data_IF_281787791149
#
_entry.id   IF_281787791149
#
_cell.length_a   1.000
_cell.length_b   1.000
_cell.length_c   1.000
_cell.angle_alpha   90.00
_cell.angle_beta   90.00
_cell.angle_gamma   90.00
#
_symmetry.space_group_name_H-M   'P 1'
#
loop_
_entity.id
_entity.type
_entity.pdbx_description
1 polymer ?
#
# COMPACT_ATOMS: atom_id res chain seq x y z
N UNK A 1 15.54 11.15 -35.31
CA UNK A 1 15.86 10.56 -34.32
C UNK A 1 14.70 9.99 -33.36
N UNK A 2 15.04 8.81 -32.95
CA UNK A 2 13.87 8.80 -31.81
C UNK A 2 14.52 8.34 -30.71
N UNK A 3 14.27 9.31 -29.77
CA UNK A 3 14.57 9.34 -28.42
C UNK A 3 13.65 8.03 -27.81
N UNK A 4 13.60 6.82 -27.87
CA UNK A 4 13.19 6.36 -26.93
C UNK A 4 13.81 5.73 -25.58
N UNK A 5 12.81 6.06 -24.76
CA UNK A 5 12.94 5.50 -23.24
C UNK A 5 12.59 4.39 -22.71
N UNK A 6 13.25 3.94 -22.05
CA UNK A 6 13.07 2.99 -21.50
C UNK A 6 12.74 2.48 -20.02
N UNK A 7 10.94 2.29 -19.83
CA UNK A 7 10.88 2.33 -18.37
C UNK A 7 10.76 0.65 -17.77
N UNK A 8 10.75 0.26 -16.33
CA UNK A 8 10.75 -0.75 -16.13
C UNK A 8 9.48 -1.21 -15.74
N UNK A 9 9.38 -2.25 -16.33
CA UNK A 9 7.81 -3.13 -16.37
C UNK A 9 7.49 -3.13 -15.16
N UNK A 10 6.23 -3.65 -15.31
CA UNK A 10 5.63 -4.41 -13.89
C UNK A 10 5.49 -5.82 -14.32
N UNK A 11 6.71 -6.71 -13.68
CA UNK A 11 6.87 -8.38 -13.74
C UNK A 11 4.80 -8.59 -13.21
N UNK A 12 4.48 -7.78 -12.34
CA UNK A 12 3.56 -8.15 -11.44
C UNK A 12 3.18 -9.41 -10.28
N UNK A 13 4.78 -9.89 -10.32
CA UNK A 13 4.63 -10.95 -9.49
C UNK A 13 4.91 -10.12 -8.14
N UNK A 14 4.12 -9.33 -6.94
CA UNK A 14 4.37 -8.77 -5.82
C UNK A 14 4.87 -9.93 -4.87
N UNK A 15 4.96 -10.95 -4.70
CA UNK A 15 5.73 -11.81 -3.54
C UNK A 15 7.01 -12.20 -4.02
N UNK A 16 7.39 -12.04 -5.47
CA UNK A 16 8.67 -12.70 -6.00
C UNK A 16 9.53 -11.74 -6.66
N UNK A 17 9.30 -10.24 -6.18
CA UNK A 17 10.09 -8.99 -7.62
C UNK A 17 9.98 -7.83 -6.00
N UNK A 18 11.33 -7.66 -5.77
CA UNK A 18 10.91 -6.61 -4.57
C UNK A 18 10.44 -4.95 -5.38
N UNK A 19 10.73 -5.02 -6.35
CA UNK A 19 10.27 -3.71 -7.31
C UNK A 19 8.74 -3.46 -7.31
N UNK A 20 8.18 -4.64 -7.84
CA UNK A 20 6.90 -4.88 -7.71
C UNK A 20 6.12 -4.62 -6.01
N UNK A 21 6.98 -5.81 -5.47
CA UNK A 21 6.32 -5.56 -3.88
C UNK A 21 6.74 -4.01 -3.08
N UNK A 22 7.51 -3.33 -3.52
CA UNK A 22 7.11 -1.80 -3.00
C UNK A 22 6.08 -0.81 -4.01
N UNK A 23 6.27 -1.06 -4.79
CA UNK A 23 4.83 -0.48 -5.65
C UNK A 23 3.55 -0.68 -5.46
N UNK A 24 3.33 -1.80 -5.09
CA UNK A 24 2.16 -2.54 -4.46
C UNK A 24 1.83 -2.16 -3.04
N UNK A 25 2.81 -2.24 -2.26
CA UNK A 25 2.68 -1.13 -0.88
C UNK A 25 2.27 0.08 -0.95
N UNK A 26 3.17 0.83 -2.53
CA UNK A 26 2.59 2.36 -1.76
C UNK A 26 1.48 2.52 -2.74
N UNK A 27 0.90 1.42 -3.56
CA UNK A 27 -0.76 1.51 -3.83
C UNK A 27 -1.48 1.15 -3.43
N UNK A 28 -1.07 0.09 -2.14
CA UNK A 28 -1.80 -0.24 -0.90
C UNK A 28 -2.31 0.89 0.02
N UNK A 29 -1.05 1.82 0.48
CA UNK A 29 -0.85 2.99 1.25
C UNK A 29 -2.05 4.48 0.26
N UNK A 30 -1.47 4.68 -0.75
CA UNK A 30 -3.25 5.59 -1.45
C UNK A 30 -4.07 4.85 -0.96
N UNK A 31 -4.15 3.84 -1.27
CA UNK A 31 -5.90 3.35 -1.44
C UNK A 31 -6.12 3.32 -0.13
N UNK A 32 -5.56 3.07 0.99
CA UNK A 32 -5.89 3.23 2.15
C UNK A 32 -6.30 4.83 2.99
N UNK A 33 -5.31 5.77 2.13
CA UNK A 33 -5.06 6.88 2.62
C UNK A 33 -6.72 7.38 2.48
N UNK A 34 -6.67 7.52 0.41
CA UNK A 34 -7.94 8.14 0.01
C UNK A 34 -9.40 7.27 0.85
N UNK A 35 -9.17 6.36 0.87
CA UNK A 35 -10.86 5.47 1.96
C UNK A 35 -10.58 5.89 3.11
N UNK A 36 -9.65 6.89 3.87
CA UNK A 36 -9.83 7.08 4.78
C UNK A 36 -10.54 8.53 4.89
N UNK A 37 -9.80 9.70 3.60
CA UNK A 37 -10.14 11.04 3.20
C UNK A 37 -11.60 11.24 2.70
N UNK A 38 -11.58 10.03 1.91
CA UNK A 38 -13.52 10.48 1.24
C UNK A 38 -14.13 9.53 1.55
N UNK A 39 -13.99 8.60 2.71
CA UNK A 39 -14.98 7.77 3.19
C UNK A 39 -14.92 7.37 4.38
N UNK A 40 -15.48 6.26 5.15
CA UNK A 40 -15.15 6.47 6.76
C UNK A 40 -13.58 6.11 7.22
N UNK A 41 -13.25 6.71 7.88
CA UNK A 41 -11.85 6.49 8.64
C UNK A 41 -11.71 5.55 9.63
N UNK A 42 -10.62 4.51 9.61
CA UNK A 42 -10.76 3.82 10.22
C UNK A 42 -11.10 4.45 12.22
N UNK A 43 -11.50 3.79 12.76
CA UNK A 43 -11.03 4.13 14.16
C UNK A 43 -10.15 3.17 15.33
N UNK A 44 -10.03 2.20 15.02
CA UNK A 44 -9.29 1.33 15.45
C UNK A 44 -8.58 0.70 14.78
N UNK A 45 -7.30 -0.05 15.45
CA UNK A 45 -6.12 -0.61 14.92
C UNK A 45 -6.01 -2.20 15.74
N UNK A 46 -5.43 -3.01 15.06
CA UNK A 46 -5.45 -4.41 15.40
C UNK A 46 -4.28 -4.81 15.55
N UNK A 47 -3.75 -5.79 16.43
CA UNK A 47 -2.48 -6.36 16.14
C UNK A 47 -2.62 -7.99 16.14
N UNK A 48 -2.57 -8.56 15.66
CA UNK A 48 -2.63 -10.29 15.49
C UNK A 48 -1.57 -10.93 14.88
N UNK A 49 -1.34 -11.27 16.34
CA UNK A 49 0.57 -12.66 15.98
C UNK A 49 0.51 -13.70 15.95
N UNK A 50 1.62 -14.40 16.01
CA UNK A 50 1.51 -16.18 16.61
C UNK A 50 2.48 -16.33 16.90
N UNK A 51 2.61 -17.32 17.23
CA UNK A 51 4.34 -17.91 17.91
C UNK A 51 4.90 -18.87 16.83
N UNK A 52 4.33 -19.34 16.15
CA UNK A 52 4.44 -20.56 15.03
C UNK A 52 5.00 -19.82 13.90
N UNK A 53 6.43 -20.13 13.39
CA UNK A 53 6.42 -19.64 11.97
C UNK A 53 5.78 -20.63 11.51
N UNK A 54 5.34 -20.22 9.98
CA UNK A 54 4.90 -21.01 8.93
C UNK A 54 4.56 -19.74 7.70
N UNK A 55 4.66 -20.78 6.56
CA UNK A 55 4.34 -20.70 4.88
C UNK A 55 3.03 -20.88 4.75
N UNK A 56 2.31 -22.63 5.34
CA UNK A 56 1.18 -22.49 5.20
C UNK A 56 0.34 -22.08 6.58
N UNK A 57 -0.20 -20.66 6.04
CA UNK A 57 -1.18 -19.65 6.30
C UNK A 57 -2.91 -20.37 6.17
N UNK A 58 -3.64 -21.41 5.63
CA UNK A 58 -4.57 -21.82 5.69
C UNK A 58 -5.31 -21.66 6.95
N UNK A 59 -4.79 -22.06 8.13
CA UNK A 59 -4.98 -22.00 9.64
C UNK A 59 -5.04 -20.64 9.75
N UNK A 60 -4.16 -19.57 10.01
CA UNK A 60 -4.23 -18.24 9.53
C UNK A 60 -5.35 -17.55 9.19
N UNK A 61 -5.62 -17.62 7.60
CA UNK A 61 -6.40 -17.38 7.31
C UNK A 61 -7.84 -17.71 7.51
N UNK A 62 -7.94 -19.01 7.78
CA UNK A 62 -9.47 -19.41 8.58
C UNK A 62 -9.59 -18.87 9.94
N UNK A 63 -8.85 -18.39 10.63
CA UNK A 63 -8.89 -17.70 12.22
C UNK A 63 -9.25 -16.37 11.99
N UNK A 64 -8.24 -15.42 11.05
CA UNK A 64 -9.29 -14.57 10.67
C UNK A 64 -10.85 -14.09 10.22
N UNK A 65 -10.78 -15.25 9.43
CA UNK A 65 -12.82 -14.96 9.09
C UNK A 65 -13.38 -15.44 10.43
N UNK A 66 -12.94 -16.19 11.22
CA UNK A 66 -13.23 -16.43 12.54
C UNK A 66 -13.34 -15.51 13.17
N UNK A 67 -12.62 -14.79 13.75
CA UNK A 67 -12.42 -13.36 14.09
C UNK A 67 -13.21 -12.33 13.52
N UNK A 68 -13.65 -12.09 12.20
CA UNK A 68 -14.17 -11.09 11.37
C UNK A 68 -15.80 -11.61 11.77
N UNK A 69 -16.67 -13.04 11.58
CA UNK A 69 -17.73 -13.23 11.77
C UNK A 69 -17.94 -12.73 13.56
N UNK A 70 -17.13 -13.50 14.48
CA UNK A 70 -17.20 -13.45 15.54
C UNK A 70 -17.81 -11.58 16.34
N UNK A 71 -16.88 -10.60 15.40
CA UNK A 71 -16.70 -9.35 15.80
C UNK A 71 -17.94 -8.92 14.83
N UNK A 72 -18.45 -9.46 13.41
CA UNK A 72 -19.74 -9.02 12.82
C UNK A 72 -20.87 -9.47 14.10
N UNK A 73 -20.85 -10.49 14.74
CA UNK A 73 -22.15 -10.79 14.85
C UNK A 73 -22.41 -9.83 16.57
N UNK A 74 -21.42 -8.92 16.89
CA UNK A 74 -22.30 -7.96 17.76
C UNK A 74 -22.03 -6.66 17.39
N UNK A 75 -21.12 -6.36 16.36
CA UNK A 75 -20.99 -4.79 15.92
C UNK A 75 -21.41 -5.34 14.18
N UNK A 76 -22.59 -5.50 13.51
CA UNK A 76 -22.76 -5.78 12.33
C UNK A 76 -22.23 -5.02 11.10
N UNK A 77 -22.11 -3.54 11.49
CA UNK A 77 -21.37 -2.72 10.37
C UNK A 77 -20.03 -2.27 10.86
N UNK A 78 -19.14 -4.01 11.52
CA UNK A 78 -17.69 -3.58 11.36
C UNK A 78 -17.37 -4.22 10.14
N UNK A 79 -16.19 -3.42 9.61
CA UNK A 79 -15.76 -3.49 8.56
C UNK A 79 -13.78 -3.89 8.63
N UNK A 80 -13.23 -4.61 8.28
CA UNK A 80 -11.64 -5.25 8.65
C UNK A 80 -11.30 -4.62 6.88
N UNK A 81 -9.88 -4.15 7.08
CA UNK A 81 -8.39 -4.41 6.00
C UNK A 81 -8.08 -4.85 6.39
N UNK A 82 -6.76 -6.05 6.09
CA UNK A 82 -6.22 -6.89 6.52
C UNK A 82 -4.72 -6.80 5.81
N UNK A 83 -3.44 -6.22 6.50
CA UNK A 83 -2.38 -6.26 6.14
C UNK A 83 -1.13 -7.39 6.87
N UNK A 84 -1.14 -8.49 6.05
CA UNK A 84 0.09 -9.50 6.44
C UNK A 84 1.23 -9.01 6.65
N UNK A 85 1.79 -9.25 7.53
CA UNK A 85 3.35 -9.18 7.86
C UNK A 85 4.34 -9.75 8.45
N UNK A 86 5.56 -9.96 8.39
CA UNK A 86 6.10 -11.03 9.07
C UNK A 86 7.22 -10.34 10.18
N UNK A 87 6.95 -10.96 10.90
CA UNK A 87 8.48 -10.96 12.25
C UNK A 87 9.65 -10.83 11.71
N UNK A 88 10.84 -9.54 11.75
CA UNK A 88 12.30 -9.34 11.66
C UNK A 88 12.74 -10.67 11.67
N UNK A 89 12.32 -11.88 12.38
CA UNK A 89 13.31 -12.88 12.66
C UNK A 89 14.36 -12.38 13.65
N UNK A 90 14.76 -11.49 14.11
CA UNK A 90 16.06 -10.73 14.58
C UNK A 90 15.87 -10.64 16.62
N UNK A 91 14.64 -11.47 16.76
CA UNK A 91 14.18 -11.74 18.47
C UNK A 91 15.28 -12.50 18.65
N UNK A 92 15.62 -12.54 20.15
CA UNK A 92 16.45 -13.70 20.71
C UNK A 92 15.71 -14.79 20.81
N UNK A 93 14.48 -14.68 20.60
CA UNK A 93 13.37 -16.10 21.31
C UNK A 93 13.25 -16.58 19.54
N UNK A 94 13.61 -15.93 18.67
CA UNK A 94 12.73 -16.50 16.95
C UNK A 94 13.94 -17.71 16.43
N UNK A 95 14.90 -17.50 16.66
CA UNK A 95 15.87 -18.24 16.12
C UNK A 95 16.27 -17.92 14.20
N UNK A 96 16.05 -17.25 13.93
CA UNK A 96 16.06 -16.74 12.38
C UNK A 96 14.84 -16.62 12.04
N UNK A 97 13.79 -17.15 12.86
CA UNK A 97 12.06 -17.53 12.22
C UNK A 97 11.38 -16.48 12.01
N UNK A 98 10.58 -16.14 10.98
CA UNK A 98 10.02 -14.90 10.95
C UNK A 98 8.41 -15.53 10.53
N UNK A 99 7.52 -14.98 11.78
CA UNK A 99 6.02 -15.40 12.08
C UNK A 99 5.33 -14.34 11.04
N UNK A 100 3.81 -14.91 10.73
CA UNK A 100 3.42 -13.91 10.23
C UNK A 100 2.23 -13.20 11.11
N UNK A 101 2.07 -12.23 11.36
CA UNK A 101 1.04 -11.06 12.00
C UNK A 101 0.28 -10.21 11.07
N UNK A 102 -1.24 -10.09 11.31
CA UNK A 102 -2.09 -9.21 10.81
C UNK A 102 -2.09 -7.81 11.77
N UNK A 103 -1.89 -6.83 10.58
CA UNK A 103 -2.16 -5.72 11.06
C UNK A 103 -3.77 -5.27 10.74
N UNK A 104 -4.56 -5.00 11.23
CA UNK A 104 -6.39 -4.87 11.34
C UNK A 104 -6.15 -3.24 11.20
N UNK A 105 -7.09 -2.93 10.78
CA UNK A 105 -8.20 -1.92 10.31
C UNK A 105 -9.43 -1.68 10.20
N UNK A 106 -10.26 -1.14 11.26
CA UNK A 106 -11.33 -1.60 11.52
C UNK A 106 -12.11 -0.60 11.91
N UNK A 107 -13.49 -0.46 10.93
CA UNK A 107 -14.34 0.71 11.05
C UNK A 107 -15.55 0.04 11.92
N UNK A 108 -16.54 0.90 12.32
CA UNK A 108 -17.98 0.39 12.30
C UNK A 108 -18.14 -0.13 13.85
N UNK A 109 -16.76 -0.14 14.50
CA UNK A 109 -17.14 -0.56 16.45
C UNK A 109 -16.69 0.55 16.99
N UNK A 110 -17.69 1.50 17.53
CA UNK A 110 -17.01 2.31 18.64
C UNK A 110 -15.50 2.29 19.89
N UNK A 111 -15.35 3.18 19.45
CA UNK A 111 -14.02 3.03 20.31
C UNK A 111 -13.94 2.83 21.69
N UNK A 112 -15.03 3.44 22.63
CA UNK A 112 -15.91 2.84 23.63
C UNK A 112 -15.79 1.56 23.92
N UNK A 113 -16.21 0.60 23.05
CA UNK A 113 -16.42 -0.85 22.58
C UNK A 113 -14.75 -1.70 22.15
N UNK A 114 -13.93 -1.00 22.45
CA UNK A 114 -12.45 -1.19 21.65
C UNK A 114 -12.10 -2.29 22.86
N UNK A 115 -12.44 -2.71 24.27
CA UNK A 115 -11.76 -3.56 25.34
C UNK A 115 -12.62 -4.73 25.11
N UNK A 116 -13.98 -5.16 24.87
CA UNK A 116 -14.54 -5.95 24.56
C UNK A 116 -14.49 -6.47 23.01
N UNK A 117 -14.28 -5.82 22.15
CA UNK A 117 -13.51 -6.08 20.51
C UNK A 117 -12.10 -6.64 21.02
N UNK A 118 -11.50 -6.20 20.98
CA UNK A 118 -10.29 -7.12 22.25
C UNK A 118 -10.38 -8.26 22.89
N UNK A 119 -11.08 -8.46 23.93
CA UNK A 119 -11.52 -10.06 24.27
C UNK A 119 -11.88 -10.98 23.34
N UNK A 120 -13.18 -10.74 22.61
CA UNK A 120 -13.51 -10.98 21.47
C UNK A 120 -11.93 -11.48 20.60
N UNK A 121 -11.30 -10.68 20.05
CA UNK A 121 -10.27 -11.13 19.44
C UNK A 121 -9.68 -11.90 20.14
N UNK A 122 -8.94 -11.78 21.12
CA UNK A 122 -8.06 -12.69 21.79
C UNK A 122 -8.66 -14.25 22.08
N UNK A 123 -10.03 -14.36 22.19
CA UNK A 123 -10.26 -15.70 22.60
C UNK A 123 -10.46 -15.96 21.28
N UNK A 124 -11.20 -15.55 20.33
CA UNK A 124 -11.48 -16.85 19.15
C UNK A 124 -9.68 -16.51 18.13
N UNK A 125 -9.31 -15.50 18.52
CA UNK A 125 -7.85 -15.82 17.40
C UNK A 125 -7.05 -16.47 18.21
N UNK A 126 -6.85 -16.73 19.69
CA UNK A 126 -5.62 -17.66 20.24
C UNK A 126 -6.35 -19.28 20.58
N UNK A 127 -7.99 -19.15 20.21
CA UNK A 127 -8.75 -20.89 20.22
C UNK A 127 -8.03 -21.21 19.02
N UNK A 128 -7.68 -20.82 17.98
CA UNK A 128 -7.67 -21.17 16.69
C UNK A 128 -6.25 -21.01 16.15
N UNK A 129 -5.41 -20.03 16.15
CA UNK A 129 -3.86 -20.43 16.23
C UNK A 129 -3.24 -20.24 17.41
N UNK A 130 -1.63 -20.92 16.77
CA UNK A 130 -0.49 -20.75 18.63
C UNK A 130 -0.27 -19.11 18.13
N UNK A 131 -1.21 -18.84 19.45
CA UNK A 131 -0.89 -17.35 19.38
C UNK A 131 -0.75 -17.19 21.27
N UNK A 132 -0.51 -15.99 22.30
CA UNK A 132 -0.77 -15.78 23.35
C UNK A 132 -1.98 -14.56 23.13
N UNK A 133 -3.26 -14.60 24.43
CA UNK A 133 -3.68 -13.08 24.22
C UNK A 133 -2.57 -12.11 24.92
N UNK A 134 -2.17 -12.21 25.65
CA UNK A 134 -1.18 -11.26 26.13
C UNK A 134 -0.49 -10.27 24.92
N UNK A 135 -0.44 -10.83 23.64
CA UNK A 135 0.19 -10.36 22.45
C UNK A 135 -0.26 -10.25 21.43
N UNK A 136 -1.54 -10.15 21.99
CA UNK A 136 -2.81 -9.24 20.68
C UNK A 136 -3.43 -7.95 21.41
N UNK A 137 -3.45 -6.93 20.09
CA UNK A 137 -3.79 -5.83 21.06
C UNK A 137 -4.63 -4.89 19.79
N UNK A 138 -5.21 -3.95 20.72
CA UNK A 138 -6.46 -2.79 19.87
C UNK A 138 -6.06 -1.81 20.30
N UNK A 139 -5.79 -0.59 19.49
CA UNK A 139 -5.99 0.86 20.06
C UNK A 139 -6.74 1.57 19.02
N UNK A 140 -7.00 2.63 19.77
CA UNK A 140 -7.24 3.70 18.97
C UNK A 140 -6.93 4.47 18.30
N UNK A 141 -7.07 4.74 17.04
CA UNK A 141 -6.08 5.36 15.97
C UNK A 141 -6.65 7.01 16.39
N UNK A 142 -6.09 7.60 16.86
CA UNK A 142 -6.09 9.10 17.55
C UNK A 142 -5.86 9.92 16.31
N UNK A 143 -4.73 9.54 15.20
CA UNK A 143 -4.37 10.41 14.11
C UNK A 143 -4.66 9.57 12.76
N UNK A 144 -5.03 9.98 11.37
CA UNK A 144 -5.25 9.50 10.58
C UNK A 144 -3.81 9.67 9.83
N UNK A 145 -3.26 10.42 10.21
CA UNK A 145 -1.55 11.13 9.32
C UNK A 145 -0.70 9.57 10.37
N UNK A 146 -0.90 9.64 11.32
CA UNK A 146 0.04 8.45 12.08
C UNK A 146 -0.59 7.32 11.74
N UNK A 147 -1.34 6.87 11.58
CA UNK A 147 -1.79 5.98 10.88
C UNK A 147 -1.31 5.43 9.82
N UNK A 148 -1.58 6.20 8.66
CA UNK A 148 -0.78 6.15 7.02
C UNK A 148 0.22 6.50 6.94
N UNK A 149 1.02 7.10 7.84
CA UNK A 149 2.17 7.03 8.38
C UNK A 149 2.90 5.63 8.74
N UNK A 150 2.00 5.26 9.93
CA UNK A 150 2.46 3.82 10.41
C UNK A 150 2.66 2.92 9.13
N UNK A 151 1.20 2.66 8.18
CA UNK A 151 1.40 1.63 7.10
C UNK A 151 2.37 1.81 6.25
N UNK A 152 2.39 2.71 5.62
CA UNK A 152 3.25 3.30 4.55
C UNK A 152 4.99 2.65 4.99
N UNK A 153 5.32 2.64 6.41
CA UNK A 153 6.28 2.43 6.91
C UNK A 153 6.43 0.91 7.06
N UNK A 154 5.74 0.17 7.21
CA UNK A 154 5.44 -1.46 7.85
C UNK A 154 5.78 -2.05 6.34
N UNK A 155 5.15 -1.28 5.29
CA UNK A 155 5.11 -1.98 3.85
C UNK A 155 6.45 -1.98 3.51
N UNK A 156 6.79 -1.23 3.82
CA UNK A 156 8.54 -0.47 2.97
C UNK A 156 9.51 -1.35 4.12
N UNK A 157 9.32 -2.27 4.84
CA UNK A 157 10.59 -2.69 5.75
C UNK A 157 10.75 -3.99 4.92
N UNK A 158 12.06 -3.91 4.22
CA UNK A 158 12.75 -4.61 3.95
C UNK A 158 12.56 -5.95 4.68
N UNK A 159 13.18 -6.20 5.90
CA UNK A 159 13.28 -6.57 7.33
C UNK A 159 11.82 -7.29 7.77
N UNK A 160 10.49 -7.43 6.99
CA UNK A 160 9.57 -7.18 7.34
C UNK A 160 8.64 -8.54 6.33
N UNK A 161 9.50 -7.96 4.80
CA UNK A 161 9.42 -8.92 4.03
C UNK A 161 8.77 -10.17 4.05
N UNK A 162 7.67 -10.84 3.47
CA UNK A 162 7.64 -12.34 2.98
C UNK A 162 8.58 -12.78 3.01
N UNK A 163 8.89 -14.39 3.96
CA UNK A 163 10.07 -15.36 3.74
C UNK A 163 9.80 -15.85 2.28
N UNK A 164 11.00 -16.77 2.16
CA UNK A 164 11.15 -17.26 0.49
C UNK A 164 10.23 -18.05 0.84
N UNK A 165 9.61 -18.46 -0.78
CA UNK A 165 8.62 -19.42 -1.41
C UNK A 165 7.18 -18.83 -0.70
N UNK A 166 6.86 -17.72 0.35
CA UNK A 166 5.71 -16.63 0.41
C UNK A 166 4.83 -16.82 -1.04
N UNK A 167 3.59 -17.42 -1.05
CA UNK A 167 2.96 -16.90 -2.43
C UNK A 167 1.62 -16.83 -2.37
N UNK A 168 1.11 -16.07 -0.52
CA UNK A 168 -0.20 -15.39 -0.19
C UNK A 168 -0.40 -14.25 -0.68
N UNK A 169 -1.45 -13.35 0.30
CA UNK A 169 -1.84 -12.32 -0.32
C UNK A 169 -1.45 -11.31 0.51
N UNK A 170 -1.25 -10.18 0.55
CA UNK A 170 -0.32 -9.21 2.01
C UNK A 170 -1.44 -8.16 2.24
N UNK A 171 -2.32 -8.13 1.23
CA UNK A 171 -3.77 -6.96 1.75
C UNK A 171 -5.03 -7.51 1.49
N UNK A 172 -5.57 -7.42 1.73
CA UNK A 172 -6.83 -8.17 1.80
C UNK A 172 -7.86 -6.76 2.58
N UNK A 173 -9.75 -6.69 2.02
CA UNK A 173 -10.52 -6.06 2.96
C UNK A 173 -11.72 -6.89 2.77
N UNK A 174 -12.45 -6.67 3.78
CA UNK A 174 -13.93 -7.11 3.94
C UNK A 174 -14.38 -6.35 2.70
N UNK A 175 -15.70 -7.17 2.31
CA UNK A 175 -16.98 -6.23 1.52
C UNK A 175 -17.36 -4.96 2.07
N UNK A 176 -17.35 -4.05 1.50
CA UNK A 176 -17.68 -2.80 1.84
C UNK A 176 -16.87 -1.71 2.95
N UNK A 177 -15.45 -2.03 2.45
CA UNK A 177 -14.98 -1.41 3.71
C UNK A 177 -13.65 -0.11 3.05
N UNK A 178 -13.85 -0.22 1.43
CA UNK A 178 -13.14 0.65 0.76
C UNK A 178 -14.55 1.90 -0.15
N UNK A 179 -14.35 3.24 0.58
CA UNK A 179 -15.36 3.82 0.23
C UNK A 179 -15.92 3.92 -1.73
N UNK A 180 -15.44 2.94 -2.24
CA UNK A 180 -15.69 2.54 -3.93
C UNK A 180 -15.41 0.93 -3.93
N UNK A 181 -16.00 0.42 -4.80
CA UNK A 181 -15.48 -1.17 -5.61
C UNK A 181 -14.25 -1.10 -5.76
N UNK A 182 -13.29 -2.43 -5.03
CA UNK A 182 -11.96 -2.23 -5.24
C UNK A 182 -10.85 -1.87 -6.49
N UNK A 183 -11.83 -2.57 -7.79
CA UNK A 183 -11.11 -2.34 -8.75
C UNK A 183 -11.25 -0.67 -9.19
N UNK A 184 -12.28 0.33 -8.98
CA UNK A 184 -12.22 1.58 -9.25
C UNK A 184 -11.56 2.22 -8.25
N UNK A 185 -11.24 1.93 -6.68
CA UNK A 185 -11.02 2.53 -5.81
C UNK A 185 -8.88 2.48 -6.11
N UNK A 186 -8.75 1.48 -6.92
CA UNK A 186 -7.57 1.06 -7.12
C UNK A 186 -7.26 1.71 -8.26
N UNK A 187 -7.82 2.30 -9.16
CA UNK A 187 -7.23 3.29 -10.59
C UNK A 187 -7.58 4.59 -9.85
N UNK A 188 -8.32 4.95 -8.45
CA UNK A 188 -8.39 6.20 -7.98
C UNK A 188 -7.11 6.57 -7.51
N UNK A 189 -6.61 5.04 -6.63
CA UNK A 189 -5.16 5.47 -6.15
C UNK A 189 -4.03 5.27 -7.39
N UNK A 190 -4.04 4.86 -8.27
CA UNK A 190 -3.07 4.79 -9.20
C UNK A 190 -3.39 6.04 -9.70
N UNK A 191 -4.03 6.83 -10.25
CA UNK A 191 -3.89 8.46 -10.62
C UNK A 191 -4.13 9.57 -9.49
N UNK A 192 -4.32 9.57 -8.36
CA UNK A 192 -3.52 9.63 -7.53
C UNK A 192 -1.66 10.13 -7.24
N UNK A 193 -1.92 8.74 -7.22
CA UNK A 193 0.05 8.69 -7.43
C UNK A 193 0.52 9.40 -8.44
N UNK A 194 -0.07 9.14 -9.55
CA UNK A 194 0.06 10.05 -10.99
C UNK A 194 0.58 11.18 -10.81
N UNK A 195 -0.62 11.66 -10.18
CA UNK A 195 -0.65 13.59 -10.06
C UNK A 195 -0.01 13.73 -9.18
N UNK A 196 0.37 12.86 -7.69
CA UNK A 196 1.61 13.52 -6.83
C UNK A 196 3.05 13.45 -7.48
N UNK A 197 2.89 12.57 -8.51
CA UNK A 197 4.32 12.27 -8.45
C UNK A 197 4.49 13.12 -9.89
N UNK A 198 3.54 13.85 -10.74
CA UNK A 198 3.80 14.99 -11.96
C UNK A 198 4.09 15.97 -10.96
N UNK A 199 2.94 16.29 -10.17
CA UNK A 199 3.11 17.78 -9.29
C UNK A 199 4.69 17.80 -8.64
N UNK A 200 5.26 16.64 -8.26
CA UNK A 200 6.87 16.53 -7.48
C UNK A 200 7.58 16.83 -8.88
N UNK A 201 7.77 16.74 -9.99
CA UNK A 201 8.80 16.89 -10.98
C UNK A 201 8.17 18.49 -11.41
N UNK A 202 7.00 19.13 -11.69
CA UNK A 202 6.58 20.09 -12.32
C UNK A 202 7.36 21.33 -10.97
N UNK A 203 7.16 21.06 -9.49
CA UNK A 203 7.78 21.63 -8.89
C UNK A 203 9.20 21.71 -8.70
N UNK A 204 9.99 20.89 -8.96
CA UNK A 204 11.44 20.86 -9.49
C UNK A 204 12.24 21.29 -10.94
N UNK A 205 11.51 21.42 -11.95
CA UNK A 205 11.36 22.12 -13.24
C UNK A 205 10.88 23.42 -13.52
N UNK A 206 10.16 23.29 -12.88
CA UNK A 206 9.32 25.21 -12.68
C UNK A 206 9.12 25.76 -11.46
N UNK A 207 10.01 25.51 -10.76
CA UNK A 207 10.58 26.22 -9.39
C UNK A 207 9.74 27.75 -9.21
N UNK A 208 9.74 27.99 -10.30
CA UNK A 208 9.11 29.96 -10.26
C UNK A 208 7.39 29.86 -9.96
N UNK A 209 6.98 28.54 -10.60
CA UNK A 209 5.25 28.64 -10.87
C UNK A 209 4.94 28.50 -9.47
N UNK A 210 3.69 29.78 -9.10
CA UNK A 210 3.09 29.51 -8.00
C UNK A 210 1.82 27.90 -7.52
N UNK A 211 1.33 27.80 -6.76
CA UNK A 211 0.89 26.80 -6.35
C UNK A 211 -0.30 26.47 -7.40
N UNK A 212 -1.27 27.85 -7.83
CA UNK A 212 -2.08 26.99 -8.94
C UNK A 212 -1.97 27.03 -9.95
N UNK A 213 -0.73 27.30 -10.71
CA UNK A 213 -0.28 27.06 -11.68
C UNK A 213 0.70 25.97 -12.21
N UNK A 214 1.11 25.67 -10.71
CA UNK A 214 1.91 24.07 -10.48
C UNK A 214 0.40 23.08 -10.68
N UNK A 215 -0.97 23.09 -10.33
CA UNK A 215 -1.87 22.33 -10.47
C UNK A 215 -2.54 22.21 -12.11
N UNK A 216 -2.39 23.74 -12.40
CA UNK A 216 -2.91 23.72 -13.83
C UNK A 216 -1.97 22.86 -14.85
N UNK A 217 -0.50 23.42 -14.63
CA UNK A 217 0.56 22.47 -15.37
C UNK A 217 0.43 20.90 -15.32
N UNK A 218 -0.12 20.41 -13.87
CA UNK A 218 -0.18 19.19 -13.57
C UNK A 218 -0.94 18.17 -14.46
N UNK A 219 -2.34 18.87 -14.47
CA UNK A 219 -3.68 18.60 -15.12
C UNK A 219 -3.18 18.42 -16.33
N UNK A 220 -2.94 19.83 -17.46
CA UNK A 220 -2.63 19.71 -18.40
C UNK A 220 -1.44 19.04 -19.19
N UNK A 221 -0.38 18.55 -18.29
CA UNK A 221 0.61 16.95 -18.27
C UNK A 221 0.55 15.92 -18.40
N UNK A 222 -0.77 15.47 -17.48
CA UNK A 222 -1.39 14.37 -17.24
C UNK A 222 -1.72 13.86 -18.96
N UNK A 223 -2.83 14.75 -19.10
CA UNK A 223 -3.73 14.56 -20.42
C UNK A 223 -2.73 14.50 -21.63
N UNK A 224 -1.38 15.64 -21.89
CA UNK A 224 -0.67 15.24 -22.53
C UNK A 224 -0.02 13.54 -22.68
N UNK A 225 0.26 13.68 -21.11
CA UNK A 225 1.10 12.20 -21.49
C UNK A 225 0.27 11.00 -21.40
N UNK A 226 -1.15 11.09 -21.44
CA UNK A 226 -2.13 10.01 -21.74
C UNK A 226 -2.57 9.80 -22.77
N UNK A 227 -2.23 11.10 -23.79
CA UNK A 227 -2.36 11.17 -24.99
C UNK A 227 -1.77 10.49 -25.70
N UNK A 228 -0.32 10.26 -25.21
CA UNK A 228 1.20 9.16 -25.63
C UNK A 228 0.69 8.11 -26.02
N UNK A 229 1.21 7.62 -27.60
CA UNK A 229 1.17 6.07 -27.73
C UNK A 229 2.60 5.63 -27.62
N UNK A 230 2.64 4.24 -26.36
CA UNK A 230 3.87 4.02 -26.21
C UNK A 230 3.93 2.19 -27.31
N UNK A 231 5.38 2.38 -27.31
CA UNK A 231 5.26 0.77 -28.54
C UNK A 231 6.01 0.14 -27.67
N UNK A 232 5.69 -0.89 -27.02
CA UNK A 232 6.51 -2.06 -26.07
C UNK A 232 7.75 -2.01 -27.67
N UNK A 233 9.23 -1.96 -27.11
CA UNK A 233 10.30 -2.32 -27.70
C UNK A 233 10.96 -3.68 -27.03
N UNK A 234 10.90 -4.75 -27.45
CA UNK A 234 11.64 -5.84 -27.25
C UNK A 234 13.46 -5.17 -26.92
N UNK A 235 14.18 -4.76 -26.09
CA UNK A 235 15.64 -4.85 -26.42
C UNK A 235 16.32 -5.76 -25.81
N UNK A 236 17.28 -6.20 -26.60
CA UNK A 236 18.18 -7.51 -26.48
C UNK A 236 18.38 -7.58 -24.82
N UNK A 237 18.88 -8.67 -24.17
CA UNK A 237 19.13 -8.65 -22.98
C UNK A 237 20.31 -8.10 -22.89
N UNK A 238 20.15 -6.70 -21.96
CA UNK A 238 21.75 -6.11 -21.74
C UNK A 238 22.22 -7.27 -20.53
N UNK A 239 23.46 -7.23 -21.02
CA UNK A 239 24.29 -8.00 -19.97
C UNK A 239 24.36 -7.60 -18.47
N UNK A 240 24.08 -8.71 -17.71
CA UNK A 240 23.74 -8.29 -16.07
C UNK A 240 24.80 -7.78 -15.24
N UNK A 241 25.31 -7.06 -15.58
CA UNK A 241 26.51 -6.65 -15.55
C UNK A 241 26.92 -5.07 -15.41
N UNK A 242 25.81 -3.93 -15.46
CA UNK A 242 25.49 -2.95 -15.30
C UNK A 242 25.45 -2.37 -14.11
N UNK A 243 26.16 -1.74 -13.30
CA UNK A 243 26.36 -0.80 -12.16
C UNK A 243 24.96 -0.29 -11.97
N UNK A 244 24.17 0.27 -11.00
CA UNK A 244 22.61 0.74 -11.16
C UNK A 244 22.96 1.91 -11.33
N UNK A 245 21.97 2.39 -12.53
CA UNK A 245 21.82 3.69 -13.26
C UNK A 245 22.51 4.88 -12.25
N UNK A 246 23.08 5.62 -12.45
CA UNK A 246 23.03 6.94 -11.81
C UNK A 246 21.40 7.62 -12.44
N UNK A 247 21.34 7.86 -11.03
CA UNK A 247 19.40 8.63 -10.88
C UNK A 247 19.75 10.28 -12.14
N UNK A 248 19.38 9.42 -13.33
CA UNK A 248 19.54 10.39 -14.35
C UNK A 248 17.50 11.26 -13.72
N UNK A 249 17.94 12.03 -13.60
CA UNK A 249 16.77 13.23 -13.95
C UNK A 249 16.13 13.10 -14.74
N UNK A 250 14.65 13.28 -14.20
CA UNK A 250 12.97 13.55 -15.05
C UNK A 250 13.56 12.71 -16.56
N UNK A 251 12.80 11.52 -16.96
CA UNK A 251 12.83 11.47 -18.18
C UNK A 251 12.40 12.83 -19.38
N UNK A 252 13.09 12.68 -20.05
CA UNK A 252 12.83 13.33 -21.25
C UNK A 252 11.55 13.92 -21.61
N UNK A 253 10.16 12.38 -21.55
CA UNK A 253 9.13 12.62 -22.17
C UNK A 253 8.52 13.30 -21.45
N UNK A 254 8.53 13.35 -20.35
CA UNK A 254 7.81 13.94 -18.97
C UNK A 254 8.20 15.50 -18.58
N UNK A 255 9.62 15.51 -18.82
CA UNK A 255 9.93 17.18 -19.06
C UNK A 255 9.50 17.92 -20.49
N UNK A 256 9.08 17.25 -21.31
CA UNK A 256 8.87 17.88 -22.52
C UNK A 256 7.31 17.82 -22.23
N UNK A 257 6.33 17.09 -21.87
CA UNK A 257 5.08 17.27 -21.64
C UNK A 257 4.78 18.53 -20.64
N UNK A 258 5.58 18.49 -19.11
CA UNK A 258 5.87 19.62 -18.21
C UNK A 258 6.36 21.07 -19.55
N UNK A 259 6.97 21.42 -20.02
CA UNK A 259 7.17 22.24 -20.52
C UNK A 259 6.73 22.56 -21.59
N UNK A 260 5.91 21.74 -22.43
CA UNK A 260 4.37 22.20 -23.24
C UNK A 260 3.42 22.44 -22.56
N UNK A 261 2.84 21.79 -21.48
CA UNK A 261 1.49 22.17 -20.53
C UNK A 261 2.27 23.62 -19.87
N UNK A 262 3.41 23.80 -19.77
CA UNK A 262 3.57 25.46 -18.84
C UNK A 262 3.62 26.32 -20.21
N UNK A 263 3.49 26.05 -21.59
CA UNK A 263 3.18 27.39 -22.39
C UNK A 263 1.68 27.13 -22.83
N UNK A 264 0.84 26.14 -23.07
CA UNK A 264 -0.09 26.11 -22.61
C UNK A 264 -0.85 26.88 -21.69
N UNK A 265 -0.92 26.77 -20.67
CA UNK A 265 -0.93 27.79 -19.09
C UNK A 265 -1.08 28.64 -19.31
N UNK A 266 0.23 29.44 -20.24
CA UNK A 266 0.91 30.68 -19.82
C UNK A 266 0.05 31.53 -21.53
N UNK A 267 -0.81 30.57 -22.13
CA UNK A 267 -1.03 31.69 -23.44
C UNK A 267 -2.05 31.72 -23.40
N UNK A 268 -3.41 31.20 -22.21
CA UNK A 268 -4.85 31.51 -22.03
C UNK A 268 -5.00 32.56 -21.23
#
# INVERSE_FOLDING_TARGET
>A
MQTGQTFPGRCKAINQCDYCAKLAAVENTELLTLDALLGVAPALYALLTTRTATLDLSGFYAARRKVQKALKRRWPAAEFAYLLEFTTGRGVRSGGLRRPHWNVLVKGIPVGDRLAALEIIRRVWCDHVDALPAHQDLQEIRSVGGLMRYIAMHFQKQSQAPPDGFKGHRFTASRGYLWLPTAEAREAARASLARKRMRHRVEQQCPDLDPAEVDDVVDQALVLAGAQDWKLVQSLPVSSRNPRPERAYAPPAQAAAILAAREAVKGT
#
